data_IF_461395783962
#
_entry.id   IF_461395783962
#
_cell.length_a   1.000
_cell.length_b   1.000
_cell.length_c   1.000
_cell.angle_alpha   90.00
_cell.angle_beta   90.00
_cell.angle_gamma   90.00
#
_symmetry.space_group_name_H-M   'P 1'
#
loop_
_entity.id
_entity.type
_entity.pdbx_description
1 polymer ?
#
# COMPACT_ATOMS: atom_id res chain seq x y z
N UNK A 1 -19.13 -36.68 61.73
CA UNK A 1 -18.16 -37.54 60.64
C UNK A 1 -18.07 -36.56 59.39
N UNK A 2 -16.95 -36.75 58.34
CA UNK A 2 -16.98 -35.87 57.88
C UNK A 2 -17.50 -35.69 57.05
N UNK A 3 -17.71 -34.41 55.55
CA UNK A 3 -16.26 -33.15 55.64
C UNK A 3 -16.33 -32.54 54.40
N UNK A 4 -16.31 -31.31 54.55
CA UNK A 4 -15.88 -30.05 53.87
C UNK A 4 -17.07 -30.03 52.47
N UNK A 5 -16.80 -28.41 52.18
CA UNK A 5 -16.33 -27.09 52.27
C UNK A 5 -17.26 -26.02 51.40
N UNK A 6 -16.52 -25.06 51.75
CA UNK A 6 -17.25 -23.53 51.21
C UNK A 6 -17.79 -23.50 49.64
N UNK A 7 -18.68 -22.31 49.26
CA UNK A 7 -18.81 -21.01 50.46
C UNK A 7 -19.89 -20.24 49.38
N UNK A 8 -20.65 -19.54 50.04
CA UNK A 8 -20.58 -18.00 50.45
C UNK A 8 -20.54 -17.42 49.13
N UNK A 9 -21.22 -16.30 48.42
CA UNK A 9 -22.30 -15.36 48.42
C UNK A 9 -21.97 -14.25 48.96
N UNK A 10 -22.17 -12.46 48.59
CA UNK A 10 -23.71 -12.07 48.20
C UNK A 10 -22.52 -10.88 47.36
N UNK A 11 -23.56 -10.13 46.21
CA UNK A 11 -24.86 -9.96 45.72
C UNK A 11 -25.95 -8.57 45.97
N UNK A 12 -26.25 -8.51 44.85
CA UNK A 12 -26.43 -6.69 44.87
C UNK A 12 -25.74 -5.80 45.04
N UNK A 13 -26.10 -4.25 44.40
CA UNK A 13 -27.48 -3.50 43.53
C UNK A 13 -26.84 -2.76 42.47
N UNK A 14 -27.38 -1.60 42.14
CA UNK A 14 -28.70 -1.16 42.31
C UNK A 14 -28.89 -0.43 40.86
N UNK A 15 -29.71 0.94 40.69
CA UNK A 15 -29.73 1.66 39.67
C UNK A 15 -29.70 3.12 39.53
N UNK A 16 -30.27 4.16 39.00
CA UNK A 16 -31.06 3.96 37.81
C UNK A 16 -30.85 4.85 36.58
N UNK A 17 -31.78 6.16 35.92
CA UNK A 17 -32.31 6.22 34.69
C UNK A 17 -32.25 6.94 33.73
N UNK A 18 -33.16 6.23 32.12
CA UNK A 18 -33.62 6.65 31.42
C UNK A 18 -32.69 7.66 29.96
N UNK A 19 -33.55 7.13 28.38
CA UNK A 19 -33.31 8.26 27.34
C UNK A 19 -32.09 8.10 26.63
N UNK A 20 -31.37 8.19 25.29
CA UNK A 20 -32.31 8.20 24.42
C UNK A 20 -32.28 6.87 23.00
N UNK A 21 -33.49 6.77 22.39
CA UNK A 21 -34.21 7.10 21.66
C UNK A 21 -33.86 7.07 20.09
N UNK A 22 -35.07 6.87 19.87
CA UNK A 22 -35.62 6.92 18.38
C UNK A 22 -34.81 5.78 17.21
N UNK A 23 -35.42 5.14 16.36
CA UNK A 23 -34.67 4.33 15.41
C UNK A 23 -34.98 5.12 14.45
N UNK A 24 -34.01 5.25 13.51
CA UNK A 24 -34.00 5.52 12.22
C UNK A 24 -32.84 4.93 11.26
N UNK A 25 -33.08 4.06 10.09
CA UNK A 25 -32.45 3.08 9.44
C UNK A 25 -31.08 3.97 8.77
N UNK A 26 -30.06 3.70 9.04
CA UNK A 26 -28.64 3.51 8.41
C UNK A 26 -27.70 3.51 9.30
N UNK A 27 -27.24 2.29 8.78
CA UNK A 27 -26.66 1.09 9.64
C UNK A 27 -25.12 2.12 8.75
N UNK A 28 -24.16 2.92 9.85
CA UNK A 28 -23.06 3.27 9.55
C UNK A 28 -22.07 1.71 8.85
N UNK A 29 -21.81 2.04 7.77
CA UNK A 29 -20.65 0.97 7.60
C UNK A 29 -19.12 1.59 7.62
N UNK A 30 -19.15 1.83 8.86
CA UNK A 30 -18.08 2.56 9.11
C UNK A 30 -17.03 1.36 9.49
N UNK A 31 -16.36 1.38 7.92
CA UNK A 31 -14.87 -0.04 8.15
C UNK A 31 -13.77 0.81 7.26
N UNK A 32 -12.64 1.22 8.26
CA UNK A 32 -11.17 1.78 7.40
C UNK A 32 -10.92 0.77 5.94
N UNK A 33 -11.72 1.42 5.09
CA UNK A 33 -10.80 0.97 4.12
C UNK A 33 -9.54 1.51 3.49
N UNK A 34 -8.65 0.64 3.91
CA UNK A 34 -7.25 0.93 3.79
C UNK A 34 -6.99 1.11 2.34
N UNK A 35 -6.23 2.27 1.96
CA UNK A 35 -5.70 2.35 0.87
C UNK A 35 -5.49 1.16 -0.27
N UNK A 36 -4.51 0.26 0.54
CA UNK A 36 -4.27 -1.14 -0.29
C UNK A 36 -5.14 -1.45 -0.66
N UNK A 37 -6.59 -1.42 -0.23
CA UNK A 37 -7.35 -2.46 -0.74
C UNK A 37 -7.82 -2.53 -1.99
N UNK A 38 -8.02 -0.48 -2.14
CA UNK A 38 -8.16 -0.54 -3.67
C UNK A 38 -6.82 -0.81 -4.54
N UNK A 39 -5.87 -0.78 -4.04
CA UNK A 39 -5.08 -1.38 -5.02
C UNK A 39 -5.01 -2.94 -5.95
N UNK A 40 -6.04 -3.93 -4.80
CA UNK A 40 -6.00 -5.57 -5.12
C UNK A 40 -6.85 -5.03 -6.67
N UNK A 41 -7.11 -6.43 -6.70
CA UNK A 41 -7.43 -7.00 -7.93
C UNK A 41 -9.52 -6.98 -7.91
N UNK A 42 -10.49 -6.68 -8.45
CA UNK A 42 -11.81 -7.44 -8.00
C UNK A 42 -11.97 -8.71 -7.90
N UNK A 43 -11.77 -9.62 -6.73
CA UNK A 43 -12.51 -10.97 -6.38
C UNK A 43 -14.08 -10.46 -6.49
N UNK A 44 -14.49 -11.95 -7.28
CA UNK A 44 -15.92 -12.27 -7.45
C UNK A 44 -16.24 -12.70 -6.06
N UNK A 45 -15.10 -13.88 -5.59
CA UNK A 45 -15.12 -14.66 -4.42
C UNK A 45 -15.67 -16.21 -5.48
N UNK A 46 -15.63 -17.33 -4.30
CA UNK A 46 -15.95 -18.63 -4.65
C UNK A 46 -17.95 -18.52 -4.85
N UNK A 47 -18.83 -17.73 -4.64
CA UNK A 47 -19.85 -17.24 -4.15
C UNK A 47 -20.58 -17.96 -5.63
N UNK A 48 -21.90 -17.78 -5.79
CA UNK A 48 -22.54 -17.70 -7.16
C UNK A 48 -24.19 -16.65 -7.19
N UNK A 49 -24.47 -15.92 -6.39
CA UNK A 49 -25.16 -14.69 -7.00
C UNK A 49 -24.17 -13.75 -7.33
N UNK A 50 -25.47 -12.74 -7.59
CA UNK A 50 -25.55 -11.90 -8.63
C UNK A 50 -25.30 -10.41 -8.34
N UNK A 51 -24.25 -10.24 -7.78
CA UNK A 51 -24.32 -8.55 -7.47
C UNK A 51 -23.10 -7.99 -7.61
N UNK A 52 -24.19 -6.78 -8.70
CA UNK A 52 -23.53 -6.03 -9.56
C UNK A 52 -22.83 -4.97 -9.14
N UNK A 53 -21.69 -4.56 -8.32
CA UNK A 53 -20.89 -3.94 -7.75
C UNK A 53 -20.00 -2.96 -8.27
N UNK A 54 -19.18 -1.72 -7.84
CA UNK A 54 -18.21 -1.24 -8.40
C UNK A 54 -17.00 -1.64 -7.51
N UNK A 55 -15.79 -1.68 -8.49
CA UNK A 55 -14.60 -2.04 -7.92
C UNK A 55 -13.57 -1.08 -8.79
N UNK A 56 -12.38 -0.25 -7.74
CA UNK A 56 -11.52 0.71 -8.71
C UNK A 56 -10.52 0.03 -9.03
N UNK A 57 -10.75 0.08 -10.96
CA UNK A 57 -9.53 -0.26 -11.30
C UNK A 57 -7.99 1.25 -11.56
N UNK A 58 -7.22 0.51 -10.51
CA UNK A 58 -5.95 1.73 -10.13
C UNK A 58 -5.46 1.96 -11.00
N UNK A 59 -5.42 1.41 -12.62
CA UNK A 59 -4.81 1.73 -13.81
C UNK A 59 -5.31 2.47 -14.54
N UNK A 60 -6.97 2.85 -14.69
CA UNK A 60 -7.82 3.58 -15.47
C UNK A 60 -7.96 4.73 -14.47
N UNK A 61 -8.12 4.35 -13.03
CA UNK A 61 -8.21 5.70 -12.07
C UNK A 61 -9.94 5.43 -12.31
N UNK A 62 -10.50 4.55 -12.26
CA UNK A 62 -12.16 4.85 -12.49
C UNK A 62 -12.94 3.36 -11.98
N UNK A 63 -13.81 3.72 -11.37
CA UNK A 63 -14.81 3.25 -10.62
C UNK A 63 -15.10 2.14 -11.87
N UNK A 64 -15.09 0.96 -11.92
CA UNK A 64 -15.86 -0.14 -12.87
C UNK A 64 -16.63 -0.72 -12.62
N UNK A 65 -17.79 -1.40 -13.28
CA UNK A 65 -18.44 -2.32 -12.80
C UNK A 65 -17.98 -3.92 -12.48
N UNK A 66 -18.45 -4.55 -11.67
CA UNK A 66 -18.30 -5.84 -11.60
C UNK A 66 -19.35 -6.93 -11.13
N UNK A 67 -19.20 -8.58 -11.17
CA UNK A 67 -20.17 -9.41 -10.15
C UNK A 67 -19.32 -9.73 -9.59
N UNK A 68 -20.03 -9.64 -8.29
CA UNK A 68 -19.53 -10.42 -7.08
C UNK A 68 -20.49 -11.58 -6.40
N UNK A 69 -19.88 -12.69 -6.01
CA UNK A 69 -20.66 -13.78 -5.80
C UNK A 69 -20.76 -14.10 -4.91
N UNK A 70 -21.38 -13.23 -3.76
CA UNK A 70 -22.04 -13.21 -2.57
C UNK A 70 -21.18 -14.11 -1.30
N UNK A 71 -20.11 -14.29 -1.57
CA UNK A 71 -19.20 -14.96 -0.54
C UNK A 71 -17.54 -14.64 -0.62
N UNK A 72 -16.80 -14.62 0.38
CA UNK A 72 -15.72 -13.74 0.55
C UNK A 72 -15.49 -12.69 -0.51
N UNK A 73 -14.30 -12.85 -1.76
CA UNK A 73 -14.05 -11.75 -2.37
C UNK A 73 -12.90 -11.08 -1.14
N UNK A 74 -12.75 -9.46 -1.94
CA UNK A 74 -11.89 -8.63 -1.28
C UNK A 74 -13.14 -7.36 -0.96
N UNK A 75 -11.80 -6.25 -0.27
CA UNK A 75 -12.21 -5.09 0.10
C UNK A 75 -12.39 -3.65 -1.36
N UNK A 76 -11.81 -4.27 -2.17
CA UNK A 76 -12.05 -3.47 -3.48
C UNK A 76 -13.19 -3.77 -4.20
N UNK A 77 -14.68 -3.41 -3.39
CA UNK A 77 -15.66 -3.71 -3.52
C UNK A 77 -16.93 -2.55 -2.85
N UNK A 78 -17.64 -1.87 -3.90
CA UNK A 78 -17.87 -0.76 -3.70
C UNK A 78 -19.82 -0.78 -3.93
N UNK A 79 -20.62 -0.30 -3.25
CA UNK A 79 -22.08 -0.38 -3.78
C UNK A 79 -22.36 0.97 -4.81
N UNK A 80 -21.91 1.95 -4.95
CA UNK A 80 -22.13 2.96 -5.55
C UNK A 80 -20.31 3.58 -6.21
N UNK A 81 -20.70 4.09 -7.03
CA UNK A 81 -19.31 4.36 -8.48
C UNK A 81 -18.67 5.95 -7.36
N UNK A 82 -19.23 6.54 -6.13
CA UNK A 82 -19.09 7.52 -5.55
C UNK A 82 -18.53 7.25 -4.61
N UNK A 83 -19.04 6.40 -3.51
CA UNK A 83 -18.41 5.39 -2.56
C UNK A 83 -16.90 5.03 -2.90
N UNK A 84 -17.09 4.25 -4.19
CA UNK A 84 -15.86 3.96 -4.88
C UNK A 84 -14.61 4.89 -5.05
N UNK A 85 -15.54 5.68 -5.51
CA UNK A 85 -14.60 6.81 -6.08
C UNK A 85 -13.63 7.90 -4.66
N UNK A 86 -14.70 7.95 -3.91
CA UNK A 86 -14.31 8.55 -2.75
C UNK A 86 -13.51 8.04 -1.59
N UNK A 87 -13.36 6.51 -1.60
CA UNK A 87 -12.34 5.75 -1.11
C UNK A 87 -11.21 6.23 -1.85
N UNK A 88 -11.04 5.41 -3.21
CA UNK A 88 -9.70 4.77 -3.81
C UNK A 88 -9.28 6.43 -4.65
N UNK A 89 -9.69 7.10 -4.91
CA UNK A 89 -9.27 8.32 -5.48
C UNK A 89 -8.14 8.89 -4.79
N UNK A 90 -8.15 8.92 -3.20
CA UNK A 90 -7.53 10.22 -2.32
C UNK A 90 -6.40 9.32 -2.03
N UNK A 91 -6.90 8.10 -1.83
CA UNK A 91 -5.99 7.07 -1.37
C UNK A 91 -4.48 6.55 -1.64
N UNK A 92 -3.82 7.79 -2.23
CA UNK A 92 -2.86 7.45 -3.38
C UNK A 92 -1.53 8.66 -3.14
N UNK A 93 -1.82 9.42 -2.34
CA UNK A 93 -1.09 10.60 -2.14
C UNK A 93 -0.31 11.07 -1.07
N UNK A 94 -0.59 10.94 0.60
CA UNK A 94 -0.22 11.15 1.60
C UNK A 94 0.76 9.66 2.24
N UNK A 95 1.62 8.82 1.97
CA UNK A 95 2.24 8.03 2.65
C UNK A 95 3.82 8.63 2.53
N UNK A 96 4.97 8.08 3.28
CA UNK A 96 5.72 8.25 3.48
C UNK A 96 6.74 6.51 2.97
N UNK A 97 7.94 6.11 2.08
CA UNK A 97 8.23 5.18 1.98
C UNK A 97 9.18 4.78 3.00
N UNK A 98 8.97 3.91 3.63
CA UNK A 98 9.84 2.65 4.33
C UNK A 98 10.26 1.31 3.33
N UNK A 99 11.51 1.31 3.79
CA UNK A 99 11.75 -0.43 3.11
C UNK A 99 11.52 -1.53 4.39
N UNK A 100 11.27 -2.59 3.94
CA UNK A 100 11.46 -3.62 4.39
C UNK A 100 12.07 -4.86 4.07
N UNK A 101 13.46 -4.78 3.77
CA UNK A 101 13.94 -6.39 2.62
C UNK A 101 13.56 -7.82 3.67
N UNK A 102 13.03 -8.23 3.09
CA UNK A 102 12.42 -9.63 3.22
C UNK A 102 13.11 -10.64 3.36
N UNK A 103 14.52 -10.99 3.19
CA UNK A 103 15.66 -11.75 3.26
C UNK A 103 16.06 -11.51 4.93
N UNK A 104 16.55 -12.68 5.17
CA UNK A 104 17.29 -12.83 6.92
C UNK A 104 18.53 -12.32 6.51
N UNK A 105 19.14 -10.92 6.69
CA UNK A 105 20.41 -10.66 6.90
C UNK A 105 20.68 -10.20 8.40
N UNK A 106 20.86 -11.70 9.13
CA UNK A 106 20.83 -11.51 10.91
C UNK A 106 21.81 -10.32 11.32
N UNK A 107 22.94 -9.53 10.05
CA UNK A 107 23.67 -8.62 10.78
C UNK A 107 22.76 -7.54 9.79
N UNK A 108 22.37 -6.20 10.17
CA UNK A 108 22.62 -5.54 11.30
C UNK A 108 21.12 -5.26 11.51
N UNK A 109 20.51 -5.27 13.11
CA UNK A 109 19.24 -5.33 13.40
C UNK A 109 18.97 -3.38 13.58
N UNK A 110 20.42 -2.38 13.19
CA UNK A 110 20.29 -0.71 13.53
C UNK A 110 20.51 -0.56 12.12
N UNK A 111 20.60 -1.41 11.47
CA UNK A 111 20.79 -0.53 9.74
C UNK A 111 19.08 -0.32 8.98
N UNK A 112 17.79 -1.70 9.53
CA UNK A 112 16.46 -1.36 9.15
C UNK A 112 15.76 0.20 9.53
N UNK A 113 16.44 0.44 11.05
CA UNK A 113 15.52 1.57 11.51
C UNK A 113 16.66 2.60 11.03
N UNK A 114 17.52 2.42 10.75
CA UNK A 114 18.74 3.69 9.98
C UNK A 114 18.36 4.29 8.34
N UNK A 115 17.93 3.82 7.57
CA UNK A 115 17.42 3.57 5.95
C UNK A 115 15.88 4.14 5.71
N UNK A 116 15.83 5.16 6.50
CA UNK A 116 14.17 5.89 5.69
C UNK A 116 14.21 6.62 4.71
N UNK A 117 14.08 6.32 3.39
CA UNK A 117 14.54 7.40 2.48
C UNK A 117 12.51 7.91 2.42
N UNK A 118 12.59 9.04 3.21
CA UNK A 118 11.67 10.24 3.07
C UNK A 118 11.61 10.41 2.02
N UNK A 119 9.92 9.98 1.54
CA UNK A 119 9.51 10.52 -0.10
C UNK A 119 8.36 11.21 -0.09
N UNK A 120 7.69 12.30 -0.56
CA UNK A 120 6.73 12.18 -0.95
C UNK A 120 6.20 12.07 -2.44
N UNK A 121 4.79 11.43 -2.32
CA UNK A 121 4.10 11.03 -3.60
C UNK A 121 3.31 11.95 -4.40
N UNK A 122 3.54 12.45 -5.27
CA UNK A 122 2.78 13.55 -6.38
C UNK A 122 2.40 12.83 -7.57
N UNK A 123 0.92 12.63 -7.43
CA UNK A 123 0.62 12.49 -9.32
C UNK A 123 0.85 13.19 -10.17
N UNK A 124 1.32 12.48 -11.36
CA UNK A 124 1.28 14.16 -12.57
C UNK A 124 0.89 13.67 -13.61
N UNK A 125 0.66 12.52 -14.11
CA UNK A 125 -0.61 12.09 -15.08
C UNK A 125 -1.51 10.48 -15.01
N UNK A 126 -2.31 9.87 -14.93
CA UNK A 126 -3.27 9.41 -15.27
C UNK A 126 -2.45 7.34 -14.37
N UNK A 127 -1.65 7.38 -14.17
CA UNK A 127 -1.00 6.20 -13.71
C UNK A 127 0.56 6.74 -13.37
N UNK A 128 1.68 7.65 -13.81
CA UNK A 128 2.72 8.16 -13.40
C UNK A 128 2.70 9.32 -12.40
N UNK A 129 3.84 8.90 -11.10
CA UNK A 129 3.99 9.90 -10.39
C UNK A 129 6.06 10.04 -10.19
N UNK A 130 5.45 11.22 -9.39
CA UNK A 130 6.88 11.54 -8.99
C UNK A 130 7.28 11.42 -7.27
N UNK A 131 8.45 11.03 -7.82
CA UNK A 131 8.15 10.35 -5.99
C UNK A 131 9.94 11.82 -5.54
N UNK A 132 9.26 12.87 -4.69
CA UNK A 132 10.30 13.72 -3.81
C UNK A 132 11.35 13.85 -2.92
N UNK A 133 12.34 14.02 -2.92
CA UNK A 133 13.08 13.69 -2.28
C UNK A 133 12.71 14.90 -0.74
N UNK A 134 12.23 14.44 0.19
CA UNK A 134 12.20 15.30 1.32
C UNK A 134 13.41 15.84 1.92
N UNK A 135 14.14 15.23 2.28
CA UNK A 135 15.61 16.04 2.37
C UNK A 135 16.23 16.89 1.42
N UNK A 136 15.70 16.99 0.11
CA UNK A 136 16.01 18.19 -0.79
C UNK A 136 14.96 19.02 -1.63
N UNK A 137 13.80 18.65 -1.95
CA UNK A 137 12.72 18.98 -2.92
C UNK A 137 12.55 18.39 -3.90
N UNK A 138 13.83 17.50 -4.80
CA UNK A 138 14.40 17.05 -6.11
C UNK A 138 13.63 15.40 -6.15
N UNK A 139 13.30 15.85 -7.44
CA UNK A 139 12.99 14.26 -7.82
C UNK A 139 13.27 13.34 -7.82
N UNK A 140 13.37 11.79 -7.59
CA UNK A 140 14.24 10.62 -7.79
C UNK A 140 13.94 10.40 -9.53
N UNK A 141 15.18 10.55 -10.30
CA UNK A 141 15.35 10.35 -11.61
C UNK A 141 16.46 9.43 -11.98
N UNK A 142 16.10 8.26 -12.57
CA UNK A 142 16.65 7.54 -13.24
C UNK A 142 18.07 7.92 -14.06
N UNK A 143 19.23 8.06 -13.41
CA UNK A 143 20.58 8.70 -13.86
C UNK A 143 21.18 7.45 -15.08
N UNK A 144 21.29 7.75 -15.94
CA UNK A 144 22.02 6.38 -17.21
C UNK A 144 23.28 7.07 -17.25
N UNK A 145 24.64 6.51 -17.71
CA UNK A 145 25.96 6.73 -18.03
C UNK A 145 26.12 5.23 -18.83
N UNK A 146 27.34 5.73 -19.24
CA UNK A 146 28.12 4.40 -20.72
C UNK A 146 28.48 3.46 -19.60
N UNK A 147 28.35 3.34 -18.15
CA UNK A 147 28.81 2.63 -17.59
C UNK A 147 28.21 1.91 -16.16
N UNK A 148 27.18 2.93 -16.28
CA UNK A 148 26.29 2.56 -14.46
C UNK A 148 24.44 3.42 -14.98
N UNK A 149 23.70 2.67 -14.15
CA UNK A 149 22.28 2.83 -13.76
C UNK A 149 21.86 3.28 -12.64
N UNK A 150 22.16 4.34 -12.05
CA UNK A 150 21.29 4.94 -10.75
C UNK A 150 20.46 5.36 -10.44
N UNK A 151 19.32 5.31 -9.44
CA UNK A 151 18.57 6.26 -9.33
C UNK A 151 19.34 7.77 -8.17
N UNK A 152 19.48 8.82 -8.59
CA UNK A 152 19.53 10.08 -7.99
C UNK A 152 18.79 11.20 -7.83
N UNK A 153 18.54 12.08 -7.34
CA UNK A 153 17.75 13.25 -7.28
C UNK A 153 18.01 14.57 -8.32
N UNK A 154 16.74 15.17 -9.14
CA UNK A 154 17.32 16.29 -9.95
C UNK A 154 15.76 17.16 -9.91
N UNK A 155 16.39 18.47 -10.62
CA UNK A 155 15.02 19.47 -10.48
C UNK A 155 13.85 19.08 -11.34
N UNK A 156 12.42 18.89 -11.32
CA UNK A 156 11.41 18.37 -11.94
C UNK A 156 11.30 19.20 -13.51
N UNK A 157 11.46 18.39 -14.65
CA UNK A 157 11.51 18.73 -15.63
C UNK A 157 10.05 17.61 -16.80
N UNK A 158 9.58 17.02 -16.12
CA UNK A 158 8.49 15.95 -16.44
C UNK A 158 9.22 15.31 -17.26
N UNK A 159 10.77 14.41 -17.40
CA UNK A 159 10.92 13.86 -18.28
C UNK A 159 10.68 12.17 -17.57
N UNK A 160 10.72 11.61 -18.68
CA UNK A 160 10.44 9.74 -18.68
C UNK A 160 11.56 9.48 -17.56
N UNK A 161 12.54 9.83 -17.61
CA UNK A 161 13.45 9.11 -16.58
C UNK A 161 12.87 9.91 -14.82
N UNK A 162 12.28 10.86 -14.60
CA UNK A 162 11.61 11.31 -13.64
C UNK A 162 10.38 10.80 -12.93
N UNK A 163 9.94 9.70 -13.88
CA UNK A 163 8.51 9.14 -13.60
C UNK A 163 8.44 7.85 -13.71
N UNK A 164 7.48 7.49 -12.50
CA UNK A 164 7.70 6.56 -11.64
C UNK A 164 6.06 5.24 -12.12
N UNK A 165 6.13 4.59 -12.02
CA UNK A 165 4.96 3.57 -12.48
C UNK A 165 4.85 2.71 -10.85
N UNK A 166 3.64 2.82 -10.14
CA UNK A 166 3.79 2.20 -8.62
C UNK A 166 2.70 1.10 -8.75
N UNK A 167 3.04 -0.29 -8.52
CA UNK A 167 2.94 -1.63 -9.15
C UNK A 167 2.45 -2.29 -7.74
N UNK A 168 1.11 -2.36 -7.18
CA UNK A 168 1.08 -3.55 -5.80
C UNK A 168 1.56 -4.90 -5.86
N UNK A 169 2.14 -5.65 -5.47
CA UNK A 169 2.78 -7.32 -5.18
C UNK A 169 1.52 -8.20 -4.94
N UNK A 170 2.05 -9.34 -4.45
CA UNK A 170 0.87 -10.12 -3.52
C UNK A 170 0.78 -10.26 -2.19
N UNK A 171 1.75 -9.16 -1.87
CA UNK A 171 1.64 -9.37 -0.07
C UNK A 171 0.89 -7.79 0.37
N UNK A 172 0.60 -7.57 1.53
CA UNK A 172 -0.40 -6.95 1.79
C UNK A 172 0.39 -5.74 2.02
N UNK A 173 0.19 -4.70 1.91
CA UNK A 173 0.95 -3.34 2.55
C UNK A 173 1.86 -2.72 1.25
N UNK A 174 2.76 -3.92 0.47
CA UNK A 174 3.86 -3.85 -0.47
C UNK A 174 3.95 -3.96 -2.15
N UNK A 175 4.56 -2.52 -2.77
CA UNK A 175 4.70 -2.35 -3.85
C UNK A 175 5.86 -2.30 -4.60
N UNK A 176 5.85 -2.59 -5.65
CA UNK A 176 6.78 -2.29 -6.46
C UNK A 176 7.31 -1.33 -8.18
N UNK A 177 8.15 -0.26 -7.05
CA UNK A 177 8.19 1.02 -7.74
C UNK A 177 9.08 0.86 -9.26
N UNK A 178 8.63 1.18 -10.43
CA UNK A 178 9.01 0.86 -11.68
C UNK A 178 9.33 2.07 -12.68
N UNK A 179 10.17 2.06 -13.35
CA UNK A 179 10.69 3.07 -14.09
C UNK A 179 9.50 3.76 -15.49
N UNK A 180 9.30 4.59 -16.05
CA UNK A 180 8.33 4.96 -17.20
C UNK A 180 9.61 4.50 -18.27
N UNK A 181 10.84 5.54 -18.16
CA UNK A 181 12.25 5.52 -19.37
C UNK A 181 12.45 4.40 -20.19
N UNK A 182 12.25 2.99 -19.55
CA UNK A 182 12.51 1.69 -19.57
C UNK A 182 14.47 1.51 -20.59
N UNK A 183 15.77 2.05 -19.73
CA UNK A 183 16.68 1.95 -20.22
C UNK A 183 17.04 0.27 -19.96
N UNK A 184 18.05 0.28 -20.84
CA UNK A 184 19.00 -0.71 -20.88
C UNK A 184 18.77 -1.74 -20.48
N UNK A 185 18.61 -3.21 -21.11
CA UNK A 185 18.77 -4.19 -20.21
C UNK A 185 17.48 -4.74 -19.64
N UNK A 186 16.07 -4.25 -19.89
CA UNK A 186 15.19 -4.41 -19.11
C UNK A 186 15.39 -4.13 -17.41
N UNK A 187 15.96 -3.06 -16.94
CA UNK A 187 16.37 -3.18 -15.85
C UNK A 187 15.05 -1.92 -15.20
N UNK A 188 14.43 -2.40 -14.70
CA UNK A 188 13.03 -1.96 -15.01
C UNK A 188 12.59 -1.12 -13.65
N UNK A 189 12.76 -2.00 -12.18
CA UNK A 189 12.59 -1.68 -10.94
C UNK A 189 13.33 -1.27 -10.19
N UNK A 190 13.02 -0.52 -9.46
CA UNK A 190 13.67 0.58 -8.53
C UNK A 190 14.54 -0.79 -7.10
N UNK A 191 15.59 -1.03 -6.87
CA UNK A 191 16.06 -2.16 -6.38
C UNK A 191 17.27 -1.19 -4.91
N UNK A 192 17.36 -1.52 -4.16
CA UNK A 192 18.32 -1.04 -2.69
C UNK A 192 19.44 -1.81 -2.88
N UNK A 193 20.61 -1.60 -3.46
CA UNK A 193 21.39 -2.64 -3.45
C UNK A 193 22.30 -2.10 -2.19
N UNK A 194 22.79 -3.20 -1.72
CA UNK A 194 22.65 -3.02 0.02
C UNK A 194 24.49 -4.06 -0.80
N UNK A 195 25.91 -3.36 0.60
CA UNK A 195 26.88 -3.86 -0.05
C UNK A 195 27.62 -4.42 1.22
N UNK A 196 28.49 -5.10 1.48
CA UNK A 196 29.44 -5.16 2.61
C UNK A 196 30.10 -4.42 3.35
N UNK A 197 30.00 -3.22 2.84
CA UNK A 197 30.52 -1.85 3.65
C UNK A 197 29.70 -0.68 3.89
N UNK A 198 28.23 -1.39 4.39
CA UNK A 198 27.18 -0.70 4.71
C UNK A 198 26.79 0.52 3.72
N UNK A 199 27.49 0.96 2.67
CA UNK A 199 26.81 2.06 1.67
C UNK A 199 25.70 0.94 0.51
N UNK A 200 24.39 1.55 1.05
CA UNK A 200 23.43 1.53 0.36
C UNK A 200 22.98 2.67 -0.77
N UNK A 201 22.46 1.78 -1.72
CA UNK A 201 22.68 2.86 -2.90
C UNK A 201 21.23 2.28 -3.97
N UNK A 202 20.16 3.44 -4.44
CA UNK A 202 18.84 3.33 -5.06
C UNK A 202 19.92 2.79 -6.65
N UNK A 203 19.05 1.71 -7.67
CA UNK A 203 19.82 1.29 -8.69
C UNK A 203 18.34 0.79 -8.87
N UNK A 204 18.52 0.03 -10.48
CA UNK A 204 17.25 -0.65 -10.98
C UNK A 204 18.00 -1.93 -11.35
N UNK A 205 17.00 -2.86 -11.35
CA UNK A 205 17.13 -4.43 -11.61
C UNK A 205 15.88 -4.60 -12.51
N UNK A 206 16.20 -5.66 -12.92
CA UNK A 206 15.31 -6.95 -13.74
C UNK A 206 14.27 -7.59 -13.10
N UNK A 207 12.56 -7.66 -13.65
CA UNK A 207 11.70 -8.38 -13.38
C UNK A 207 12.42 -9.59 -12.18
N UNK A 208 12.67 -9.91 -12.82
CA UNK A 208 13.48 -11.34 -11.74
C UNK A 208 14.12 -12.06 -10.88
N UNK A 209 14.80 -10.46 -10.53
CA UNK A 209 16.65 -10.04 -9.99
C UNK A 209 15.70 -9.88 -8.54
N UNK A 210 15.74 -10.70 -8.27
CA UNK A 210 15.88 -10.70 -6.06
C UNK A 210 14.22 -9.86 -5.74
N UNK A 211 12.93 -10.66 -6.01
CA UNK A 211 12.20 -9.90 -6.16
C UNK A 211 11.94 -9.36 -4.62
N UNK A 212 12.08 -9.61 -3.60
CA UNK A 212 11.93 -9.70 -2.59
C UNK A 212 12.51 -7.94 -2.10
N UNK A 213 14.03 -8.06 -2.54
CA UNK A 213 14.60 -6.66 -2.44
C UNK A 213 14.49 -5.84 -2.97
N UNK A 214 12.92 -5.65 -4.57
CA UNK A 214 12.44 -4.89 -5.05
C UNK A 214 10.90 -4.45 -4.46
N UNK A 215 10.78 -4.72 -3.32
CA UNK A 215 9.53 -4.55 -2.89
C UNK A 215 9.51 -3.64 -2.03
N UNK A 216 8.60 -2.59 -1.76
CA UNK A 216 8.63 -1.22 -0.72
C UNK A 216 7.45 -1.32 -0.26
N UNK A 217 7.04 -0.59 0.90
CA UNK A 217 6.36 -0.09 1.64
C UNK A 217 5.87 0.84 2.20
N UNK A 218 4.50 1.33 1.99
CA UNK A 218 4.03 2.87 2.63
C UNK A 218 3.63 3.02 3.90
N UNK A 219 3.67 3.53 4.46
CA UNK A 219 3.67 3.95 6.16
C UNK A 219 3.08 5.38 6.10
#
# INVERSE_FOLDING_TARGET
MNAKRSGVTVAASDSDPRAIGESNGQSPIDTDIDDFDCFERADPGPGRAFFELYTWNARNKTCTKFVYGGLLGNHNRFQTKEECSKACHDAVIHKQLKFHPTRRYSAVNRLHEMFQIALNIEEVDHNYFKLISQPSGKVLSVITSDRSLTVGTQDFSNDSSQLWDIIPTREKDYFRIKTVSRPMGQMDYMFLQVTDQDVTHLTLARRDYDDLGQQWRFI
#
